data_IF_316036803324
#
_entry.id   IF_316036803324
#
_cell.length_a   1.000
_cell.length_b   1.000
_cell.length_c   1.000
_cell.angle_alpha   90.00
_cell.angle_beta   90.00
_cell.angle_gamma   90.00
#
_symmetry.space_group_name_H-M   'P 1'
#
loop_
_entity.id
_entity.type
_entity.pdbx_description
1 polymer ?
#
# COMPACT_ATOMS: atom_id res chain seq x y z
N UNK A 1 -1.79 1.31 -15.73
CA UNK A 1 -0.32 2.01 -15.47
C UNK A 1 0.85 1.45 -15.70
N UNK A 2 1.82 2.53 -15.39
CA UNK A 2 2.90 2.13 -15.59
C UNK A 2 3.92 2.38 -14.75
N UNK A 3 5.07 1.13 -14.25
CA UNK A 3 5.72 1.79 -13.50
C UNK A 3 7.19 1.65 -13.49
N UNK A 4 8.21 2.79 -13.87
CA UNK A 4 9.28 3.04 -13.92
C UNK A 4 10.17 2.92 -12.99
N UNK A 5 10.78 1.50 -12.78
CA UNK A 5 11.55 1.35 -11.64
C UNK A 5 13.15 2.12 -12.20
N UNK A 6 13.50 3.00 -11.25
CA UNK A 6 15.00 3.58 -11.21
C UNK A 6 15.93 2.39 -10.81
N UNK A 7 17.39 2.60 -11.30
CA UNK A 7 17.96 1.54 -10.87
C UNK A 7 18.34 1.99 -9.40
N UNK A 8 18.13 2.72 -8.92
CA UNK A 8 18.43 2.99 -7.25
C UNK A 8 17.55 1.75 -6.44
N UNK A 9 16.84 0.93 -6.95
CA UNK A 9 15.44 0.25 -6.27
C UNK A 9 16.74 -1.21 -5.74
N UNK A 10 17.99 -1.43 -6.41
CA UNK A 10 18.36 -2.49 -6.31
C UNK A 10 19.36 -1.95 -5.65
N UNK A 11 20.04 -0.92 -4.66
CA UNK A 11 20.99 -0.89 -3.96
C UNK A 11 20.44 -1.49 -2.69
N UNK A 12 21.38 -2.10 -2.41
CA UNK A 12 21.09 -3.54 -1.03
C UNK A 12 20.59 -2.51 0.18
N UNK A 13 19.63 -2.74 1.03
CA UNK A 13 19.34 -1.93 1.93
C UNK A 13 20.44 -2.51 3.17
N UNK A 14 21.25 -1.64 3.85
CA UNK A 14 22.51 -1.76 4.56
C UNK A 14 22.08 -1.49 5.77
N UNK A 15 20.84 -0.97 6.17
CA UNK A 15 20.14 -0.59 7.75
C UNK A 15 19.98 -1.62 8.62
N UNK A 16 20.77 -2.45 10.15
CA UNK A 16 20.01 -3.23 10.45
C UNK A 16 18.96 -2.65 11.37
N UNK A 17 18.20 -0.85 11.12
CA UNK A 17 17.10 -0.72 11.57
C UNK A 17 16.35 -0.58 10.54
N UNK A 18 14.67 -0.71 10.65
CA UNK A 18 13.93 -0.26 9.89
C UNK A 18 13.17 0.75 9.76
N UNK A 19 13.94 1.65 11.20
CA UNK A 19 13.47 3.53 11.07
C UNK A 19 14.28 3.79 10.10
N UNK A 20 15.79 3.53 9.67
CA UNK A 20 16.54 4.26 8.96
C UNK A 20 16.00 3.88 7.22
N UNK A 21 15.25 2.68 6.87
CA UNK A 21 14.86 2.57 5.60
C UNK A 21 14.36 3.91 5.05
N UNK A 22 15.23 4.52 4.11
CA UNK A 22 14.20 5.14 3.16
C UNK A 22 13.32 4.24 2.01
N UNK A 23 11.91 4.30 2.12
CA UNK A 23 11.21 4.59 1.02
C UNK A 23 11.31 4.56 -0.34
N UNK A 24 12.35 3.51 -1.32
CA UNK A 24 12.83 4.67 -2.81
C UNK A 24 11.42 5.23 -3.33
N UNK A 25 11.65 5.98 -3.76
CA UNK A 25 10.69 6.50 -4.46
C UNK A 25 10.72 5.95 -5.65
N UNK A 26 9.20 5.99 -6.08
CA UNK A 26 8.86 5.37 -7.40
C UNK A 26 8.10 5.98 -8.39
N UNK A 27 9.04 5.94 -9.91
CA UNK A 27 8.45 7.19 -10.78
C UNK A 27 7.01 6.05 -11.43
N UNK A 28 5.34 7.02 -11.60
CA UNK A 28 4.85 6.29 -12.26
C UNK A 28 3.92 6.88 -12.99
N UNK A 29 3.28 6.61 -13.84
CA UNK A 29 1.96 7.08 -14.73
C UNK A 29 1.28 5.94 -14.83
N UNK A 30 -0.28 6.37 -14.44
CA UNK A 30 -1.25 6.63 -14.37
C UNK A 30 -2.21 7.60 -15.42
N UNK A 31 -1.63 6.47 -16.67
CA UNK A 31 -3.01 7.16 -17.71
C UNK A 31 -4.58 7.41 -18.25
N UNK A 32 -4.60 8.79 -18.33
CA UNK A 32 -6.03 9.08 -18.89
C UNK A 32 -6.94 7.93 -18.68
N UNK A 33 -6.64 7.22 -19.62
CA UNK A 33 -7.69 5.87 -20.02
C UNK A 33 -7.67 4.88 -19.17
N UNK A 34 -6.29 4.83 -18.13
CA UNK A 34 -6.57 3.64 -16.81
C UNK A 34 -7.32 4.20 -15.96
N UNK A 35 -7.50 5.62 -15.11
CA UNK A 35 -8.04 6.49 -14.72
C UNK A 35 -9.16 6.33 -14.67
N UNK A 36 -10.10 6.88 -16.23
CA UNK A 36 -11.26 6.89 -16.27
C UNK A 36 -12.20 5.22 -16.35
N UNK A 37 -11.15 4.03 -16.57
CA UNK A 37 -11.81 2.77 -16.10
C UNK A 37 -11.95 2.20 -14.75
N UNK A 38 -10.89 2.70 -13.85
CA UNK A 38 -10.99 2.94 -12.41
C UNK A 38 -12.66 3.81 -11.76
N UNK A 39 -12.07 4.78 -12.69
CA UNK A 39 -14.02 5.69 -12.42
C UNK A 39 -15.05 5.26 -12.53
N UNK A 40 -15.00 4.34 -13.91
CA UNK A 40 -16.07 3.85 -14.27
C UNK A 40 -16.82 2.74 -13.37
N UNK A 41 -15.47 2.02 -13.40
CA UNK A 41 -15.63 0.47 -12.44
C UNK A 41 -16.23 1.22 -10.44
N UNK A 42 -15.52 2.41 -10.18
CA UNK A 42 -16.17 2.94 -9.04
C UNK A 42 -17.78 3.12 -9.26
N UNK A 43 -18.02 3.82 -10.11
CA UNK A 43 -19.44 4.23 -10.26
C UNK A 43 -20.62 3.00 -10.47
N UNK A 44 -19.45 2.11 -11.09
CA UNK A 44 -20.68 0.63 -11.31
C UNK A 44 -20.68 0.12 -9.98
N UNK A 45 -20.38 0.57 -8.67
CA UNK A 45 -20.32 -0.25 -7.60
C UNK A 45 -18.88 -1.05 -7.58
N UNK A 46 -18.10 -1.61 -8.68
CA UNK A 46 -17.17 -2.50 -8.46
C UNK A 46 -16.18 -2.56 -7.55
N UNK A 47 -15.50 -3.57 -7.06
CA UNK A 47 -14.20 -3.39 -6.21
C UNK A 47 -13.15 -2.65 -7.04
N UNK A 48 -12.66 -2.18 -6.13
CA UNK A 48 -10.86 -2.02 -6.97
C UNK A 48 -9.77 -3.04 -6.61
N UNK A 49 -9.51 -3.90 -7.19
CA UNK A 49 -8.53 -4.45 -6.83
C UNK A 49 -7.13 -4.44 -6.94
N UNK A 50 -6.16 -4.25 -6.11
CA UNK A 50 -4.79 -3.98 -6.67
C UNK A 50 -3.54 -5.30 -6.62
N UNK A 51 -2.93 -5.20 -7.47
CA UNK A 51 -1.99 -6.44 -7.40
C UNK A 51 -0.48 -6.20 -7.44
N UNK A 52 -0.17 -6.25 -6.46
CA UNK A 52 1.57 -5.54 -5.50
C UNK A 52 0.99 -3.96 -4.84
N UNK A 53 1.90 -4.13 -3.79
CA UNK A 53 1.97 -3.13 -3.06
C UNK A 53 2.64 -1.89 -3.91
N UNK A 54 3.38 -1.82 -4.72
CA UNK A 54 3.80 -0.25 -6.07
C UNK A 54 2.14 -0.18 -5.83
N UNK A 55 1.62 -0.97 -6.80
CA UNK A 55 0.27 -0.61 -7.43
C UNK A 55 -0.36 0.46 -6.62
N UNK A 56 -0.51 0.01 -4.99
CA UNK A 56 -1.34 -0.11 -3.88
C UNK A 56 -0.86 2.02 -4.09
N UNK A 57 0.18 1.74 -3.69
CA UNK A 57 0.86 3.28 -3.41
C UNK A 57 0.26 4.31 -4.20
N UNK A 58 0.46 3.94 -5.98
CA UNK A 58 0.19 4.77 -7.11
C UNK A 58 -1.22 4.99 -6.87
N UNK A 59 -2.20 4.21 -7.02
CA UNK A 59 -3.70 4.51 -6.74
C UNK A 59 -4.17 5.60 -5.80
N UNK A 60 -3.60 5.09 -4.40
CA UNK A 60 -3.84 5.66 -3.28
C UNK A 60 -3.16 7.16 -3.46
N UNK A 61 -1.72 7.56 -3.80
CA UNK A 61 -1.61 9.03 -4.26
C UNK A 61 -2.68 9.49 -5.11
N UNK A 62 -3.18 8.82 -6.28
CA UNK A 62 -3.64 9.34 -7.38
C UNK A 62 -5.46 10.18 -6.86
N UNK A 63 -5.81 9.07 -5.77
CA UNK A 63 -6.69 9.04 -4.64
C UNK A 63 -6.75 10.55 -4.28
N UNK A 64 -5.73 10.36 -3.78
CA UNK A 64 -5.20 11.61 -2.35
C UNK A 64 -5.60 13.21 -3.52
N UNK A 65 -4.82 12.93 -4.64
CA UNK A 65 -5.14 14.34 -5.86
C UNK A 65 -6.06 14.48 -6.30
N UNK A 66 -6.70 13.05 -6.58
CA UNK A 66 -8.16 13.53 -6.96
C UNK A 66 -8.90 13.87 -5.96
N UNK A 67 -8.77 14.04 -4.37
CA UNK A 67 -9.47 14.75 -2.95
C UNK A 67 -8.87 16.17 -3.10
N UNK A 68 -8.10 16.82 -3.96
CA UNK A 68 -7.64 17.61 -3.44
C UNK A 68 -6.39 17.96 -2.46
N UNK A 69 -5.89 17.00 -1.93
CA UNK A 69 -5.16 16.16 -0.56
C UNK A 69 -3.61 16.41 -1.33
N UNK A 70 -2.86 17.29 -0.26
CA UNK A 70 -1.22 17.12 -0.69
C UNK A 70 -0.75 15.38 -1.34
N UNK A 71 -0.24 15.20 -2.17
CA UNK A 71 0.84 14.28 -2.05
C UNK A 71 1.26 14.20 -1.23
N UNK A 72 1.05 12.96 -0.21
CA UNK A 72 1.76 12.85 0.81
C UNK A 72 3.49 12.49 0.91
N UNK A 73 3.68 13.57 1.25
CA UNK A 73 5.58 13.79 1.11
C UNK A 73 5.49 13.03 2.47
N UNK A 74 6.27 12.41 2.47
CA UNK A 74 7.09 11.59 3.20
C UNK A 74 7.06 11.67 5.03
N UNK A 75 5.93 11.63 5.69
CA UNK A 75 6.13 11.86 7.34
C UNK A 75 5.66 10.50 7.33
N UNK A 76 7.52 9.88 7.45
CA UNK A 76 7.83 8.28 8.74
C UNK A 76 7.15 8.93 9.89
N UNK A 77 6.43 7.88 10.27
CA UNK A 77 5.59 8.31 11.63
C UNK A 77 7.29 8.45 12.71
N UNK A 78 7.00 9.30 13.41
CA UNK A 78 8.04 9.99 14.45
C UNK A 78 8.70 8.47 15.23
N UNK A 79 7.73 7.04 15.05
CA UNK A 79 9.03 6.25 15.16
C UNK A 79 8.52 5.16 15.00
N UNK A 80 8.80 4.51 13.92
CA UNK A 80 8.70 3.22 13.38
C UNK A 80 8.32 2.24 14.22
N UNK A 81 9.21 2.15 14.94
CA UNK A 81 9.09 0.76 15.87
C UNK A 81 8.13 1.03 16.82
N UNK A 82 7.63 2.02 17.50
CA UNK A 82 6.41 1.95 18.39
C UNK A 82 5.44 0.98 16.96
N UNK A 83 5.00 1.79 15.70
CA UNK A 83 3.86 1.07 14.86
C UNK A 83 3.98 -0.08 15.14
N UNK A 84 5.42 -1.27 14.99
CA UNK A 84 5.70 -2.44 14.93
C UNK A 84 5.78 -2.86 16.18
N UNK A 85 5.87 -2.37 16.86
CA UNK A 85 5.56 -3.02 18.83
C UNK A 85 3.71 -2.95 18.92
N UNK A 86 3.33 -2.31 18.49
CA UNK A 86 2.04 -2.26 18.72
C UNK A 86 0.95 -1.40 20.03
N UNK A 87 2.24 -0.78 20.06
CA UNK A 87 1.50 0.56 21.25
C UNK A 87 1.10 1.70 21.00
N UNK A 88 0.31 1.42 19.32
CA UNK A 88 -0.42 2.58 19.15
C UNK A 88 -2.49 1.99 19.00
N UNK A 89 -2.99 2.15 19.49
CA UNK A 89 -4.72 2.36 19.14
C UNK A 89 -4.92 2.27 18.19
N UNK A 90 -4.46 1.71 17.12
CA UNK A 90 -4.97 1.73 15.86
C UNK A 90 -6.24 1.24 15.48
N UNK A 91 -7.02 1.78 15.61
CA UNK A 91 -8.66 1.29 14.91
C UNK A 91 -8.33 0.60 13.64
N UNK A 92 -8.93 -0.59 13.10
CA UNK A 92 -8.72 -1.02 11.79
C UNK A 92 -8.60 -0.12 10.75
N UNK A 93 -8.15 0.07 9.87
CA UNK A 93 -8.55 0.58 8.67
C UNK A 93 -9.79 0.60 8.28
N UNK A 94 -10.73 1.64 8.56
CA UNK A 94 -11.65 1.78 7.90
C UNK A 94 -11.72 1.71 6.19
N UNK A 95 -12.55 0.92 5.56
CA UNK A 95 -12.44 1.23 4.04
C UNK A 95 -13.38 2.61 4.04
N UNK A 96 -12.83 3.91 3.64
CA UNK A 96 -13.85 4.94 3.86
C UNK A 96 -14.38 4.88 2.43
N UNK A 97 -16.08 4.04 2.50
CA UNK A 97 -16.88 3.98 1.73
C UNK A 97 -17.37 5.40 2.17
N UNK A 98 -16.91 6.45 2.01
CA UNK A 98 -17.68 8.21 1.30
C UNK A 98 -17.93 8.00 -0.40
N UNK A 99 -18.87 8.06 -0.74
CA UNK A 99 -19.24 8.21 -2.12
C UNK A 99 -18.68 9.24 -2.07
N UNK A 100 -17.09 9.77 -2.95
CA UNK A 100 -16.65 10.79 -3.18
C UNK A 100 -17.45 11.51 -3.98
N UNK A 101 -17.77 12.73 -3.79
CA UNK A 101 -18.25 13.78 -4.81
C UNK A 101 -17.06 14.18 -5.72
N UNK A 102 -17.07 13.35 -6.68
CA UNK A 102 -15.74 13.39 -7.90
C UNK A 102 -15.36 12.13 -8.56
N UNK A 103 -14.39 12.10 -8.87
CA UNK A 103 -13.56 11.24 -9.23
C UNK A 103 -12.62 10.22 -7.98
N UNK A 104 -12.63 9.03 -8.05
CA UNK A 104 -11.99 8.30 -7.13
C UNK A 104 -10.63 8.41 -7.70
N UNK A 105 -9.91 8.28 -8.24
CA UNK A 105 -8.68 8.73 -9.18
C UNK A 105 -8.40 9.85 -10.29
N UNK A 106 -7.28 10.55 -10.31
CA UNK A 106 -7.10 11.41 -11.80
C UNK A 106 -5.95 11.11 -12.30
N UNK A 107 -5.49 11.05 -13.41
CA UNK A 107 -4.55 10.80 -13.98
C UNK A 107 -2.93 11.64 -13.40
N UNK A 108 -2.50 10.92 -13.18
CA UNK A 108 -1.07 10.58 -12.44
C UNK A 108 0.18 10.72 -13.39
N UNK A 109 1.12 11.12 -13.39
CA UNK A 109 2.74 11.30 -13.99
C UNK A 109 3.53 12.06 -12.77
N UNK A 110 4.47 10.99 -12.46
CA UNK A 110 5.77 11.32 -11.26
C UNK A 110 5.30 10.51 -9.96
N UNK A 111 6.58 10.76 -9.23
CA UNK A 111 6.57 10.37 -8.30
C UNK A 111 6.32 9.71 -6.76
N UNK A 112 5.67 8.55 -6.67
CA UNK A 112 5.30 8.90 -5.37
C UNK A 112 6.40 7.90 -4.52
N UNK A 113 6.14 8.82 -3.09
CA UNK A 113 6.76 8.53 -1.71
C UNK A 113 5.83 8.00 -0.72
N UNK A 114 4.56 8.12 -1.04
CA UNK A 114 3.47 7.70 -0.04
C UNK A 114 3.98 6.15 0.64
N UNK A 115 3.86 6.38 2.16
CA UNK A 115 4.15 5.78 3.38
C UNK A 115 3.12 5.17 3.86
N UNK A 116 2.49 4.20 3.45
CA UNK A 116 1.26 3.68 3.84
C UNK A 116 1.48 2.85 5.27
N UNK A 117 0.99 2.83 6.74
CA UNK A 117 1.18 2.20 7.74
C UNK A 117 -0.23 2.24 8.47
N UNK A 118 -0.19 1.50 9.75
CA UNK A 118 -1.23 1.43 10.65
C UNK A 118 -2.01 2.59 10.71
N UNK A 119 -3.50 3.11 9.83
CA UNK A 119 -4.22 4.26 10.67
C UNK A 119 -4.20 5.13 9.31
N UNK A 120 -3.82 4.55 8.25
CA UNK A 120 -3.97 5.08 7.03
C UNK A 120 -5.74 4.91 6.48
N UNK A 121 -5.98 5.78 5.78
CA UNK A 121 -7.25 5.74 5.32
C UNK A 121 -7.39 5.62 3.49
N UNK A 122 -7.62 4.48 3.39
CA UNK A 122 -7.74 3.38 2.00
C UNK A 122 -8.61 4.44 1.46
N UNK A 123 -8.83 5.01 0.42
CA UNK A 123 -10.13 5.79 -0.59
C UNK A 123 -10.17 5.04 -1.67
N UNK A 124 -8.94 4.22 -2.46
CA UNK A 124 -9.25 4.03 -3.48
C UNK A 124 -9.02 2.19 -3.96
N UNK A 125 -8.41 1.79 -3.16
CA UNK A 125 -8.14 0.17 -3.14
C UNK A 125 -9.02 -0.64 -2.08
N UNK A 126 -9.60 -1.73 -2.50
CA UNK A 126 -10.57 -2.09 -1.32
C UNK A 126 -10.31 -3.51 -1.99
N UNK A 127 -9.23 -4.64 -2.61
CA UNK A 127 -8.68 -5.92 -2.29
C UNK A 127 -6.81 -5.33 -2.56
N UNK A 128 -6.28 -6.07 -2.46
CA UNK A 128 -4.89 -6.60 -2.73
C UNK A 128 -4.46 -8.03 -3.02
N UNK A 129 -3.83 -8.13 -3.68
CA UNK A 129 -3.33 -9.31 -4.28
C UNK A 129 -1.59 -9.01 -4.26
N UNK A 130 -0.98 -9.84 -2.81
CA UNK A 130 0.77 -9.29 -2.55
C UNK A 130 1.21 -10.64 -2.04
N UNK A 131 2.56 -10.71 -2.20
CA UNK A 131 3.38 -12.00 -1.75
C UNK A 131 3.29 -12.09 -0.04
N UNK A 132 3.80 -12.97 0.52
CA UNK A 132 4.34 -13.06 1.98
C UNK A 132 5.69 -11.85 1.93
N UNK A 133 5.43 -11.30 3.00
CA UNK A 133 6.98 -10.03 3.12
C UNK A 133 7.35 -10.24 4.60
N UNK A 134 8.83 -9.87 4.89
CA UNK A 134 9.58 -10.25 5.93
C UNK A 134 9.20 -9.49 6.81
N UNK A 135 8.91 -10.09 8.37
CA UNK A 135 9.02 -9.45 9.57
C UNK A 135 10.14 -7.96 9.42
N UNK A 136 9.34 -7.19 10.14
CA UNK A 136 10.06 -5.59 10.29
C UNK A 136 10.05 -5.04 8.88
N UNK A 137 9.65 -5.52 7.50
CA UNK A 137 9.76 -4.59 6.56
C UNK A 137 8.43 -3.88 6.29
N UNK A 138 8.88 -2.65 5.53
CA UNK A 138 8.03 -1.51 5.28
C UNK A 138 6.76 -2.13 4.25
N UNK A 139 6.94 -3.00 3.46
CA UNK A 139 5.98 -3.68 3.08
C UNK A 139 4.65 -4.66 4.08
N UNK A 140 5.23 -5.07 4.87
CA UNK A 140 4.73 -5.57 6.11
C UNK A 140 3.67 -4.44 6.81
N UNK A 141 4.28 -2.83 6.78
CA UNK A 141 3.17 -1.96 7.85
C UNK A 141 1.92 -1.53 6.90
N UNK A 142 2.29 -1.42 5.48
CA UNK A 142 1.16 -1.44 4.40
C UNK A 142 0.23 -2.23 4.15
N UNK A 143 0.56 -3.53 4.28
CA UNK A 143 -0.36 -4.86 4.48
C UNK A 143 -1.13 -4.84 5.96
N UNK A 144 -0.25 -4.57 7.12
CA UNK A 144 -0.70 -4.38 8.20
C UNK A 144 -1.86 -3.22 8.35
N UNK A 145 -1.64 -2.79 7.94
CA UNK A 145 -2.58 -1.23 7.60
C UNK A 145 -3.89 -1.62 6.60
N UNK A 146 -3.57 -2.42 5.46
CA UNK A 146 -4.53 -3.19 4.63
C UNK A 146 -5.54 -3.64 5.74
N UNK A 147 -5.10 -4.68 6.29
CA UNK A 147 -5.57 -6.23 6.36
C UNK A 147 -6.07 -6.34 8.32
N UNK A 148 -5.05 -5.31 8.77
CA UNK A 148 -5.19 -5.04 10.37
C UNK A 148 -4.59 -6.17 11.04
N UNK A 149 -3.66 -5.27 12.48
CA UNK A 149 -2.38 -6.34 12.70
C UNK A 149 -3.13 -7.91 13.10
N UNK A 150 -4.07 -7.89 13.65
CA UNK A 150 -4.45 -9.55 13.83
C UNK A 150 -4.60 -10.32 13.11
N UNK A 151 -5.66 -10.05 12.25
CA UNK A 151 -5.88 -10.90 10.95
C UNK A 151 -4.75 -11.58 10.17
N UNK A 152 -3.47 -10.01 9.86
CA UNK A 152 -2.63 -10.41 9.23
C UNK A 152 -1.33 -11.71 10.02
N UNK A 153 -1.07 -11.23 11.55
CA UNK A 153 -0.51 -11.92 12.38
C UNK A 153 -1.32 -13.44 12.41
N UNK A 154 -2.25 -13.92 12.34
CA UNK A 154 -3.31 -15.00 12.30
C UNK A 154 -2.74 -15.60 10.81
N UNK A 155 -2.89 -15.14 9.37
CA UNK A 155 -2.89 -15.46 8.68
C UNK A 155 -1.18 -16.11 8.26
N UNK A 156 -0.20 -15.14 8.94
CA UNK A 156 1.47 -15.51 8.76
C UNK A 156 1.92 -16.65 9.36
N UNK A 157 0.94 -17.11 11.01
CA UNK A 157 1.16 -18.18 11.44
C UNK A 157 0.90 -19.23 10.61
N UNK A 158 -0.35 -19.18 10.36
CA UNK A 158 -1.08 -20.23 9.53
C UNK A 158 -0.31 -20.19 8.14
N UNK A 159 0.23 -19.45 7.16
CA UNK A 159 1.28 -20.09 5.95
C UNK A 159 2.25 -20.46 6.63
N UNK A 160 2.75 -20.30 7.75
CA UNK A 160 3.86 -20.90 8.47
C UNK A 160 3.55 -22.61 8.70
N UNK A 161 2.71 -22.63 9.49
CA UNK A 161 2.29 -24.23 9.50
C UNK A 161 1.86 -24.87 8.48
N UNK A 162 1.54 -24.25 7.76
CA UNK A 162 0.98 -25.12 6.33
C UNK A 162 2.50 -24.42 5.27
N UNK A 163 3.34 -24.35 5.64
CA UNK A 163 4.74 -24.24 5.01
C UNK A 163 4.83 -23.88 3.62
N UNK A 164 4.00 -22.70 3.47
CA UNK A 164 3.99 -21.53 2.50
C UNK A 164 5.26 -21.07 2.72
N UNK A 165 5.88 -20.71 0.32
CA UNK A 165 7.12 -20.04 0.50
C UNK A 165 6.52 -18.43 0.83
N UNK A 166 7.74 -17.99 1.15
CA UNK A 166 7.75 -16.44 1.22
C UNK A 166 8.55 -15.40 0.23
N UNK A 167 8.36 -14.71 0.22
CA UNK A 167 9.42 -13.49 -1.02
C UNK A 167 8.51 -13.59 -2.14
N UNK A 168 9.76 -12.67 -3.05
CA UNK A 168 9.55 -12.52 -3.87
C UNK A 168 9.12 -13.48 -5.01
N UNK A 169 9.62 -14.90 -4.92
CA UNK A 169 8.80 -16.12 -5.69
C UNK A 169 8.50 -17.00 -5.05
N UNK A 170 7.90 -16.46 -3.49
CA UNK A 170 6.86 -17.59 -3.15
C UNK A 170 5.56 -17.27 -3.57
N UNK A 171 4.85 -17.89 -2.26
CA UNK A 171 3.12 -17.82 -2.56
C UNK A 171 2.95 -16.03 -2.30
N UNK A 172 1.36 -16.13 -2.70
CA UNK A 172 0.60 -14.94 -2.86
C UNK A 172 -0.17 -15.34 -1.49
N UNK A 173 -0.72 -14.19 -1.23
CA UNK A 173 -1.95 -13.18 -0.18
C UNK A 173 -3.08 -12.39 -0.98
N UNK A 174 -4.02 -12.96 -1.02
CA UNK A 174 -5.33 -12.21 -1.41
C UNK A 174 -5.95 -11.52 -0.17
N UNK A 175 -5.99 -10.12 -0.37
CA UNK A 175 -7.38 -9.63 0.96
C UNK A 175 -8.21 -8.94 0.13
N UNK A 176 -9.61 -9.24 0.72
CA UNK A 176 -10.63 -8.69 0.23
C UNK A 176 -11.71 -7.92 1.54
#
# INVERSE_FOLDING_TARGET
>A
MTLHVGLDTFRPIKATDPRQHQLHAEFCHLSPETAALINAARVEGRRIIAIGTTTVRVLETAGLLAAGLPAPVSAVPPDPAAVVSGESPVQPAGWLHQPATGAAVVPFTGWTRLFIYPGFAFRVVEGLLTNFHLPRSTLLLLVSAFAGRDLLLRAYREAVAQRYRFYSFGDAMLIL
#
